data_IF_525064933259
#
_entry.id   IF_525064933259
#
_cell.length_a   1.000
_cell.length_b   1.000
_cell.length_c   1.000
_cell.angle_alpha   90.00
_cell.angle_beta   90.00
_cell.angle_gamma   90.00
#
_symmetry.space_group_name_H-M   'P 1'
#
loop_
_entity.id
_entity.type
_entity.pdbx_description
1 polymer ?
#
# COMPACT_ATOMS: atom_id res chain seq x y z
N UNK A 1 -8.39 18.18 39.13
CA UNK A 1 -7.63 18.39 38.18
C UNK A 1 -6.90 19.49 37.76
N UNK A 2 -5.80 20.15 37.98
CA UNK A 2 -5.19 20.87 38.18
C UNK A 2 -5.39 21.92 36.26
N UNK A 3 -5.39 23.59 36.49
CA UNK A 3 -5.66 24.44 35.46
C UNK A 3 -4.32 24.39 34.76
N UNK A 4 -3.29 23.66 34.65
CA UNK A 4 -1.91 23.67 34.16
C UNK A 4 -2.10 22.42 33.34
N UNK A 5 -2.88 21.25 33.75
CA UNK A 5 -2.81 20.04 32.94
C UNK A 5 -4.27 20.41 32.22
N UNK A 6 -5.12 20.69 32.46
CA UNK A 6 -5.92 21.18 31.42
C UNK A 6 -5.98 22.30 30.00
N UNK A 7 -4.58 22.93 30.39
CA UNK A 7 -3.60 23.52 29.48
C UNK A 7 -2.79 22.93 28.58
N UNK A 8 -2.22 22.10 28.80
CA UNK A 8 -1.03 21.05 28.48
C UNK A 8 -2.16 20.12 27.68
N UNK A 9 -3.31 19.76 27.99
CA UNK A 9 -3.94 18.74 27.31
C UNK A 9 -4.61 19.63 26.00
N UNK A 10 -4.93 20.68 26.23
CA UNK A 10 -5.71 21.81 24.68
C UNK A 10 -4.69 21.77 24.14
N UNK A 11 -3.03 22.19 24.22
CA UNK A 11 -1.74 22.35 23.78
C UNK A 11 -1.96 21.00 22.52
N UNK A 12 -1.80 19.82 23.18
CA UNK A 12 -1.90 18.27 23.48
C UNK A 12 -2.33 17.62 21.76
N UNK A 13 -3.94 18.30 22.23
CA UNK A 13 -5.01 18.40 21.23
C UNK A 13 -4.80 19.20 19.97
N UNK A 14 -4.45 20.49 20.35
CA UNK A 14 -4.34 21.21 18.90
C UNK A 14 -3.28 20.90 18.36
N UNK A 15 -2.08 19.88 18.92
CA UNK A 15 -1.08 19.09 17.89
C UNK A 15 -1.56 18.17 17.08
N UNK A 16 -2.32 17.40 17.67
CA UNK A 16 -2.73 16.00 16.92
C UNK A 16 -4.18 16.37 16.20
N UNK A 17 -4.42 17.50 16.21
CA UNK A 17 -5.81 18.13 14.96
C UNK A 17 -4.84 18.45 13.93
N UNK A 18 -3.65 18.98 13.91
CA UNK A 18 -3.02 20.00 13.15
C UNK A 18 -2.14 18.65 11.91
N UNK A 19 -1.83 17.84 12.98
CA UNK A 19 -1.22 16.64 12.43
C UNK A 19 -2.21 15.85 11.44
N UNK A 20 -2.95 16.03 11.76
CA UNK A 20 -3.87 14.94 11.43
C UNK A 20 -4.95 15.43 9.97
N UNK A 21 -4.96 16.77 9.99
CA UNK A 21 -5.94 17.79 9.14
C UNK A 21 -4.45 17.87 7.91
N UNK A 22 -3.27 17.92 8.14
CA UNK A 22 -2.41 17.64 7.71
C UNK A 22 -2.29 16.24 6.58
N UNK A 23 -2.11 15.32 7.50
CA UNK A 23 -2.05 14.31 6.75
C UNK A 23 -3.31 13.97 5.95
N UNK A 24 -4.48 14.09 6.61
CA UNK A 24 -6.03 13.95 5.75
C UNK A 24 -5.99 14.76 4.17
N UNK A 25 -5.14 16.02 4.66
CA UNK A 25 -4.85 17.09 3.30
C UNK A 25 -3.85 16.39 2.04
N UNK A 26 -2.79 15.88 2.18
CA UNK A 26 -1.71 14.63 1.89
C UNK A 26 -2.26 13.76 1.33
N UNK A 27 -3.48 12.97 1.64
CA UNK A 27 -3.96 11.97 1.03
C UNK A 27 -4.77 12.06 0.41
N UNK A 28 -5.97 13.50 0.61
CA UNK A 28 -6.84 13.91 -0.25
C UNK A 28 -5.83 14.07 -2.06
N UNK A 29 -4.80 14.81 -1.74
CA UNK A 29 -3.83 15.01 -2.30
C UNK A 29 -3.33 13.91 -3.49
N UNK A 30 -2.73 13.19 -2.76
CA UNK A 30 -2.09 11.78 -3.08
C UNK A 30 -2.93 11.16 -4.09
N UNK A 31 -4.38 10.83 -3.48
CA UNK A 31 -5.27 9.92 -4.37
C UNK A 31 -6.10 10.63 -5.33
N UNK A 32 -6.32 11.91 -5.57
CA UNK A 32 -6.54 12.72 -6.41
C UNK A 32 -5.86 12.42 -7.88
N UNK A 33 -3.88 12.81 -7.35
CA UNK A 33 -3.33 12.35 -8.39
C UNK A 33 -2.92 11.34 -9.17
N UNK A 34 -3.32 10.01 -7.66
CA UNK A 34 -3.36 8.97 -8.75
C UNK A 34 -4.54 8.42 -9.29
N UNK A 35 -5.71 8.63 -9.34
CA UNK A 35 -7.12 8.75 -9.87
C UNK A 35 -6.81 9.34 -10.96
N UNK A 36 -6.34 10.43 -11.01
CA UNK A 36 -5.89 11.03 -12.54
C UNK A 36 -5.34 10.52 -13.59
N UNK A 37 -4.09 10.07 -12.53
CA UNK A 37 -3.50 9.02 -13.65
C UNK A 37 -3.02 8.14 -14.46
N UNK A 38 -3.93 7.30 -13.47
CA UNK A 38 -3.95 6.13 -13.42
C UNK A 38 -5.38 5.52 -13.33
N UNK A 39 -5.78 4.24 -14.26
CA UNK A 39 -7.07 3.37 -14.06
C UNK A 39 -7.24 2.56 -13.47
N UNK A 40 -6.07 2.08 -12.79
CA UNK A 40 -6.17 0.70 -12.35
C UNK A 40 -5.11 0.64 -10.92
N UNK A 41 -5.08 0.81 -9.81
CA UNK A 41 -3.85 0.50 -8.59
C UNK A 41 -4.43 -0.70 -8.24
N UNK A 42 -3.13 -1.85 -8.35
CA UNK A 42 -3.19 -3.02 -7.62
C UNK A 42 -2.20 -2.87 -6.18
N UNK A 43 -3.07 -3.82 -4.94
CA UNK A 43 -2.18 -3.97 -4.04
C UNK A 43 -2.37 -5.50 -3.83
N UNK A 44 -1.28 -5.89 -2.44
CA UNK A 44 -1.55 -7.34 -2.18
C UNK A 44 -2.78 -7.00 -1.65
N UNK A 45 -3.31 -8.46 -0.57
CA UNK A 45 -4.07 -8.34 0.24
C UNK A 45 -3.84 -8.44 1.69
N UNK A 46 -2.53 -8.71 1.78
CA UNK A 46 -2.09 -8.76 3.33
C UNK A 46 -2.14 -7.31 4.24
N UNK A 47 -2.29 -6.25 3.27
CA UNK A 47 -2.24 -5.00 4.01
C UNK A 47 -3.19 -4.97 5.33
N UNK A 48 -4.17 -5.60 5.65
CA UNK A 48 -4.78 -5.65 7.00
C UNK A 48 -3.66 -6.63 8.08
N UNK A 49 -2.81 -7.66 7.65
CA UNK A 49 -2.11 -7.95 8.34
C UNK A 49 -0.51 -7.38 8.65
N UNK A 50 0.01 -6.46 7.54
CA UNK A 50 0.55 -5.65 7.58
C UNK A 50 0.07 -4.25 9.04
N UNK A 51 -1.42 -4.12 9.24
CA UNK A 51 -1.50 -3.44 10.13
C UNK A 51 -1.32 -3.99 11.80
N UNK A 52 -1.88 -5.32 11.65
CA UNK A 52 -1.47 -6.63 13.02
C UNK A 52 -0.45 -6.09 13.12
N UNK A 53 0.89 -6.23 12.39
CA UNK A 53 2.76 -7.01 12.43
C UNK A 53 2.82 -5.37 12.84
N UNK A 54 3.03 -4.21 12.11
CA UNK A 54 3.14 -3.06 12.77
C UNK A 54 3.02 -2.15 14.20
N UNK A 55 2.05 -2.48 14.23
CA UNK A 55 1.88 -2.16 15.99
C UNK A 55 0.79 -0.83 16.18
N UNK A 56 0.44 -0.03 17.19
CA UNK A 56 -0.71 0.74 17.04
C UNK A 56 0.51 2.15 16.42
N UNK A 57 1.57 2.32 16.72
CA UNK A 57 2.52 3.26 16.56
C UNK A 57 2.63 4.08 14.78
N UNK A 58 2.58 2.91 14.44
CA UNK A 58 3.28 2.73 12.73
C UNK A 58 1.70 3.32 11.75
N UNK A 59 0.49 2.67 12.42
CA UNK A 59 -0.60 3.85 12.00
C UNK A 59 -0.81 4.67 11.93
N UNK A 60 -0.30 5.33 13.05
CA UNK A 60 0.21 7.13 13.18
C UNK A 60 0.89 8.03 11.97
N UNK A 61 1.63 6.81 11.21
CA UNK A 61 2.52 7.49 10.37
C UNK A 61 1.69 7.72 9.19
N UNK A 62 0.89 6.53 8.88
CA UNK A 62 0.39 6.69 7.51
C UNK A 62 -1.01 5.68 7.31
N UNK A 63 -1.92 6.44 7.31
CA UNK A 63 -3.27 5.48 7.49
C UNK A 63 -3.86 4.97 6.42
N UNK A 64 -2.73 3.31 6.08
CA UNK A 64 -3.23 3.20 4.89
C UNK A 64 -4.74 2.40 4.34
N UNK A 65 -5.56 2.26 5.25
CA UNK A 65 -6.68 1.92 5.67
C UNK A 65 -7.29 2.86 4.93
N UNK A 66 -7.64 3.82 5.37
CA UNK A 66 -7.80 5.12 5.01
C UNK A 66 -7.37 6.16 3.67
N UNK A 67 -6.29 5.66 3.99
CA UNK A 67 -6.10 6.00 1.69
C UNK A 67 -6.19 5.46 1.11
N UNK A 68 -6.43 3.61 1.13
CA UNK A 68 -7.48 2.88 0.48
C UNK A 68 -8.64 3.13 0.20
N UNK A 69 -9.31 3.25 1.17
CA UNK A 69 -10.79 4.14 1.43
C UNK A 69 -11.59 5.30 0.29
N UNK A 70 -10.27 6.17 0.76
CA UNK A 70 -10.03 7.63 -0.32
C UNK A 70 -10.13 7.36 -1.82
N UNK A 71 -9.21 6.30 -2.01
CA UNK A 71 -9.05 5.61 -3.40
C UNK A 71 -9.81 5.21 -3.79
N UNK A 72 -10.81 4.25 -3.46
CA UNK A 72 -11.90 3.90 -3.90
C UNK A 72 -12.48 4.70 -4.03
N UNK A 73 -13.26 5.22 -2.75
CA UNK A 73 -14.49 6.69 -3.18
C UNK A 73 -14.23 7.39 -4.25
N UNK A 74 -12.57 8.21 -4.62
CA UNK A 74 -12.24 8.87 -5.78
C UNK A 74 -12.26 8.20 -7.17
N UNK A 75 -11.98 6.80 -7.42
CA UNK A 75 -12.26 6.26 -8.68
C UNK A 75 -14.02 6.27 -8.63
N UNK A 76 -14.57 5.63 -7.87
CA UNK A 76 -16.38 5.63 -7.96
C UNK A 76 -16.33 7.36 -8.42
N UNK A 77 -15.90 7.93 -7.88
CA UNK A 77 -16.93 9.57 -8.29
C UNK A 77 -16.24 10.14 -9.80
N UNK A 78 -15.07 10.03 -9.90
CA UNK A 78 -14.44 10.52 -11.21
C UNK A 78 -14.08 9.53 -12.21
N UNK A 79 -13.63 8.56 -12.10
CA UNK A 79 -13.70 7.11 -13.01
C UNK A 79 -14.21 5.90 -12.92
N UNK A 80 -15.50 6.03 -13.11
CA UNK A 80 -16.72 4.63 -12.35
C UNK A 80 -16.36 3.97 -13.16
N UNK A 81 -16.02 3.76 -14.63
CA UNK A 81 -15.60 2.96 -15.81
C UNK A 81 -14.54 2.12 -15.38
N UNK A 82 -13.27 2.50 -14.68
CA UNK A 82 -12.18 2.26 -14.30
C UNK A 82 -12.47 1.07 -13.48
N UNK A 83 -11.26 0.23 -13.99
CA UNK A 83 -10.87 -1.11 -12.75
C UNK A 83 -11.07 -0.82 -11.66
N UNK A 84 -9.75 0.62 -11.13
CA UNK A 84 -10.30 1.40 -9.79
C UNK A 84 -9.41 0.51 -8.92
N UNK A 85 -9.41 0.07 -7.42
CA UNK A 85 -8.45 -0.20 -6.82
C UNK A 85 -9.19 -1.64 -6.70
N UNK A 86 -7.85 -2.68 -7.41
CA UNK A 86 -7.53 -4.40 -7.10
C UNK A 86 -6.89 -4.42 -6.36
N UNK A 87 -7.11 -5.99 -5.76
CA UNK A 87 -6.19 -6.53 -4.46
C UNK A 87 -5.59 -8.05 -5.81
N UNK A 88 -4.88 -9.05 -5.20
CA UNK A 88 -4.10 -10.00 -5.77
C UNK A 88 -3.58 -10.50 -4.42
N UNK A 89 -3.47 -12.13 -4.14
CA UNK A 89 -3.30 -12.42 -3.17
C UNK A 89 -1.76 -12.29 -3.16
N UNK A 90 -1.18 -12.25 -1.94
CA UNK A 90 0.34 -12.07 -1.39
C UNK A 90 1.08 -13.25 -1.53
N UNK A 91 1.67 -14.01 -2.44
CA UNK A 91 2.78 -15.41 -2.40
C UNK A 91 3.92 -14.99 -3.18
N UNK A 92 4.84 -14.98 -2.74
CA UNK A 92 6.55 -14.71 -2.71
C UNK A 92 6.65 -13.47 -4.11
N UNK A 93 5.48 -12.40 -3.83
CA UNK A 93 5.93 -11.42 -5.11
C UNK A 93 7.29 -11.05 -5.30
N UNK A 94 7.58 -10.62 -4.04
CA UNK A 94 9.17 -10.12 -2.86
C UNK A 94 10.28 -10.99 -3.96
N UNK A 95 9.69 -12.38 -4.13
CA UNK A 95 10.95 -13.28 -4.39
C UNK A 95 10.78 -14.20 -5.60
N UNK A 96 9.96 -13.83 -6.27
CA UNK A 96 9.69 -14.17 -7.83
C UNK A 96 10.04 -12.80 -8.57
N UNK A 97 11.55 -13.64 -9.66
CA UNK A 97 11.55 -12.66 -10.41
C UNK A 97 10.87 -12.34 -11.47
N UNK A 98 10.60 -11.24 -11.90
CA UNK A 98 9.53 -10.87 -12.97
C UNK A 98 9.90 -11.34 -14.32
N UNK A 99 11.36 -11.19 -14.57
CA UNK A 99 11.76 -11.29 -15.57
C UNK A 99 11.98 -13.00 -16.03
N UNK A 100 12.29 -13.67 -14.96
CA UNK A 100 11.92 -15.08 -15.87
C UNK A 100 11.28 -16.15 -14.57
N UNK A 101 10.64 -15.93 -13.69
CA UNK A 101 9.77 -16.87 -13.05
C UNK A 101 10.70 -17.12 -11.66
N UNK A 102 11.66 -17.70 -11.91
CA UNK A 102 12.14 -17.94 -10.86
C UNK A 102 12.37 -17.59 -9.43
N UNK A 103 12.13 -18.34 -8.50
CA UNK A 103 11.84 -17.89 -6.80
C UNK A 103 13.06 -18.25 -6.20
N UNK A 104 13.25 -17.19 -5.68
CA UNK A 104 14.63 -17.26 -4.82
C UNK A 104 14.04 -17.59 -3.01
N UNK A 105 14.33 -18.68 -2.91
CA UNK A 105 13.72 -19.13 -1.90
C UNK A 105 14.98 -18.69 -0.38
N UNK A 106 15.96 -18.39 -0.53
CA UNK A 106 16.87 -17.76 0.18
C UNK A 106 16.99 -15.94 0.33
N UNK A 107 16.05 -15.64 -0.32
CA UNK A 107 16.19 -13.84 -0.59
C UNK A 107 15.62 -13.90 1.46
N UNK A 108 16.81 -13.09 1.81
CA UNK A 108 16.25 -12.47 3.18
C UNK A 108 15.42 -10.80 3.34
N UNK A 109 14.66 -10.97 4.04
CA UNK A 109 13.72 -9.73 3.92
C UNK A 109 14.48 -8.71 3.89
N UNK A 110 16.05 -8.16 4.89
CA UNK A 110 16.44 -7.25 4.58
C UNK A 110 17.31 -6.85 3.13
N UNK A 111 17.72 -7.55 2.57
CA UNK A 111 18.22 -7.56 1.24
C UNK A 111 17.54 -7.12 0.27
N UNK A 112 17.55 -5.23 0.23
CA UNK A 112 16.91 -4.96 -0.93
C UNK A 112 17.26 -5.46 -2.62
N UNK A 113 18.21 -5.15 -2.89
CA UNK A 113 18.92 -5.68 -4.37
C UNK A 113 19.19 -6.72 -4.12
N UNK A 114 18.96 -7.51 -5.13
CA UNK A 114 19.14 -8.85 -5.42
C UNK A 114 19.77 -9.55 -7.10
N UNK A 115 20.43 -10.79 -6.70
CA UNK A 115 20.45 -11.14 -8.50
C UNK A 115 20.20 -12.88 -8.32
N UNK A 116 19.24 -12.35 -9.77
CA UNK A 116 18.51 -13.67 -9.70
C UNK A 116 19.61 -15.11 -10.16
N UNK A 117 19.32 -15.96 -9.50
CA UNK A 117 20.05 -17.07 -9.29
C UNK A 117 20.00 -17.67 -11.07
N UNK A 118 18.65 -17.78 -11.21
CA UNK A 118 18.76 -18.31 -13.01
C UNK A 118 18.86 -17.54 -13.78
N UNK A 119 18.59 -16.29 -13.99
CA UNK A 119 19.05 -15.21 -15.47
C UNK A 119 19.81 -14.27 -14.86
N UNK A 120 20.75 -14.15 -14.11
CA UNK A 120 21.58 -13.19 -13.24
C UNK A 120 21.45 -12.00 -13.21
N UNK A 121 19.98 -11.67 -13.09
CA UNK A 121 19.18 -9.87 -13.68
C UNK A 121 19.60 -9.55 -11.88
N UNK A 122 19.86 -8.17 -12.28
CA UNK A 122 19.85 -7.62 -11.23
C UNK A 122 18.61 -7.05 -10.34
N UNK A 123 18.21 -7.11 -9.27
CA UNK A 123 16.55 -6.46 -9.15
C UNK A 123 16.70 -5.73 -7.99
N UNK A 124 15.98 -4.46 -7.89
CA UNK A 124 15.00 -3.95 -6.62
C UNK A 124 13.71 -4.92 -6.16
N UNK A 125 14.16 -5.42 -5.15
CA UNK A 125 13.10 -6.03 -4.18
C UNK A 125 11.62 -5.47 -4.37
N UNK A 126 11.86 -4.48 -4.22
CA UNK A 126 10.26 -3.51 -4.17
C UNK A 126 9.73 -3.41 -5.83
N UNK A 127 10.80 -2.61 -6.53
CA UNK A 127 10.08 -2.75 -7.48
C UNK A 127 9.88 -4.06 -8.35
N UNK A 128 10.42 -5.31 -8.15
CA UNK A 128 10.32 -6.62 -8.41
C UNK A 128 8.74 -6.86 -7.93
N UNK A 129 8.74 -6.62 -6.37
CA UNK A 129 7.00 -6.68 -6.27
C UNK A 129 5.75 -6.38 -7.07
N UNK A 130 5.99 -4.93 -7.36
CA UNK A 130 5.49 -4.19 -7.68
C UNK A 130 4.58 -4.40 -9.24
N UNK A 131 5.74 -4.92 -9.82
CA UNK A 131 6.06 -5.62 -11.08
C UNK A 131 4.89 -7.20 -11.41
N UNK A 132 5.41 -7.96 -10.14
CA UNK A 132 4.75 -9.27 -10.03
C UNK A 132 3.44 -8.81 -9.34
N UNK A 133 2.96 -7.91 -8.80
CA UNK A 133 1.82 -7.83 -8.59
C UNK A 133 0.79 -7.29 -9.57
N UNK A 134 1.64 -6.58 -10.65
CA UNK A 134 0.81 -6.14 -11.53
C UNK A 134 0.59 -7.00 -12.65
N UNK A 135 1.41 -7.73 -12.92
CA UNK A 135 1.75 -8.51 -13.35
C UNK A 135 0.38 -10.14 -13.39
N UNK A 136 0.06 -10.47 -11.89
CA UNK A 136 -0.97 -11.43 -11.00
C UNK A 136 -2.41 -10.49 -11.63
N UNK A 137 -2.60 -9.69 -11.41
CA UNK A 137 -3.76 -8.85 -11.74
C UNK A 137 -3.96 -9.15 -13.60
N UNK A 138 -2.89 -8.67 -14.11
CA UNK A 138 -3.30 -8.81 -15.55
C UNK A 138 -3.29 -10.26 -16.03
N UNK A 139 -2.60 -11.49 -15.24
CA UNK A 139 -3.38 -13.21 -15.50
C UNK A 139 -4.33 -13.43 -15.19
N UNK A 140 -4.78 -12.80 -14.33
CA UNK A 140 -6.47 -13.03 -13.77
C UNK A 140 -6.27 -13.47 -12.56
N UNK A 141 -5.76 -14.01 -11.94
CA UNK A 141 -4.87 -13.42 -10.05
C UNK A 141 -5.70 -12.77 -9.48
N UNK A 142 -6.42 -11.68 -9.63
CA UNK A 142 -7.69 -11.24 -9.06
C UNK A 142 -8.74 -11.71 -8.26
N UNK A 143 -9.09 -10.97 -7.07
CA UNK A 143 -9.84 -11.55 -5.75
C UNK A 143 -11.43 -11.20 -6.14
N UNK A 144 -11.60 -10.73 -7.46
CA UNK A 144 -13.31 -10.70 -7.94
C UNK A 144 -13.34 -11.64 -8.44
N UNK A 145 -12.53 -12.71 -8.82
CA UNK A 145 -12.89 -14.16 -9.28
C UNK A 145 -13.29 -15.19 -7.90
N UNK A 146 -13.16 -14.63 -6.82
CA UNK A 146 -13.90 -15.29 -6.07
C UNK A 146 -14.87 -14.75 -5.19
N UNK A 147 -15.38 -13.77 -4.71
CA UNK A 147 -16.37 -13.06 -4.39
C UNK A 147 -17.84 -13.19 -5.02
N UNK A 148 -17.91 -13.87 -6.25
CA UNK A 148 -18.80 -14.51 -6.66
C UNK A 148 -19.67 -15.72 -6.32
#
# INVERSE_FOLDING_TARGET
>A
MSRRWKKLQKRLQKWYNKRTNQLNDYIEKLTYNLVKTYDTIVFEENYSTIKILIGGEQNMIFPLSRFIKRLKDKFQLYKPEADGVQFVKPHNTSRTCHHCGHINKKLKVKKRNWKCQKCGKILDRDTNAAINILNRWFNGDSLKKYLN
#
